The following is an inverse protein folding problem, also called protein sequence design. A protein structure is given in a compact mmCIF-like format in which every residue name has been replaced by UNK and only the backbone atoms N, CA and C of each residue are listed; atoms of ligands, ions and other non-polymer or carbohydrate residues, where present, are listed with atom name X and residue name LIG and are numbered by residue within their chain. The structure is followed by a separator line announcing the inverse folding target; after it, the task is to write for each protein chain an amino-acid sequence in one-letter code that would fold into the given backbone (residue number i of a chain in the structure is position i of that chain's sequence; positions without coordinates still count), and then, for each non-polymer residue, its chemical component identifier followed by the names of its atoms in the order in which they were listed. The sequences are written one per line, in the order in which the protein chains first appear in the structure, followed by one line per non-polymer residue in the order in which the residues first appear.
data_IF_676446035317
#
_entry.id   IF_676446035317
#
_cell.length_a   1.000
_cell.length_b   1.000
_cell.length_c   1.000
_cell.angle_alpha   90.00
_cell.angle_beta   90.00
_cell.angle_gamma   90.00
#
_symmetry.space_group_name_H-M   'P 1'
#
loop_
_entity.id
_entity.type
_entity.pdbx_description
1 polymer ?
#
# COMPACT_ATOMS: atom_id res chain seq x y z
N UNK A 1 -26.53 -32.34 -5.63
CA UNK A 1 -26.48 -30.67 -6.01
C UNK A 1 -25.20 -30.29 -6.16
N UNK A 2 -24.29 -30.05 -7.54
CA UNK A 2 -22.99 -30.20 -6.91
C UNK A 2 -22.55 -28.75 -6.94
N UNK A 3 -21.65 -27.78 -6.90
CA UNK A 3 -21.10 -26.48 -6.76
C UNK A 3 -19.74 -26.49 -7.63
N UNK A 4 -19.64 -26.26 -8.73
CA UNK A 4 -18.45 -26.21 -9.17
C UNK A 4 -17.20 -25.67 -8.48
N UNK A 5 -16.42 -25.99 -7.61
CA UNK A 5 -15.08 -25.16 -8.01
C UNK A 5 -14.41 -25.00 -8.59
N UNK A 6 -14.23 -23.23 -9.04
CA UNK A 6 -13.18 -23.01 -9.97
C UNK A 6 -13.33 -21.58 -10.39
N UNK A 7 -12.59 -20.79 -9.38
CA UNK A 7 -12.07 -19.52 -9.31
C UNK A 7 -10.68 -19.41 -8.75
N UNK A 8 -9.86 -20.19 -9.61
CA UNK A 8 -8.14 -19.75 -8.98
C UNK A 8 -7.82 -18.63 -9.97
N UNK A 9 -7.76 -17.66 -9.13
CA UNK A 9 -7.07 -16.55 -9.78
C UNK A 9 -5.71 -17.01 -10.35
N UNK A 10 -5.56 -16.45 -11.65
CA UNK A 10 -4.03 -17.17 -11.97
C UNK A 10 -3.03 -16.19 -11.26
N UNK A 11 -2.34 -17.12 -10.06
CA UNK A 11 -1.02 -16.59 -9.61
C UNK A 11 -0.35 -17.10 -10.65
N UNK A 12 0.04 -15.59 -11.49
CA UNK A 12 1.33 -15.48 -12.28
C UNK A 12 2.09 -16.14 -11.52
N UNK A 13 2.83 -16.69 -12.38
CA UNK A 13 4.15 -18.11 -11.70
C UNK A 13 4.94 -17.26 -10.76
N UNK A 14 4.57 -18.12 -9.65
CA UNK A 14 5.23 -18.60 -8.83
C UNK A 14 6.63 -19.23 -9.49
N UNK A 15 6.91 -18.18 -9.74
CA UNK A 15 8.47 -18.16 -10.26
C UNK A 15 9.88 -18.66 -9.69
N UNK A 16 9.88 -20.16 -9.97
CA UNK A 16 10.63 -21.25 -9.18
C UNK A 16 11.85 -20.45 -8.18
N UNK A 17 11.57 -19.85 -6.71
CA UNK A 17 12.31 -19.44 -6.16
C UNK A 17 13.67 -19.53 -5.63
N UNK A 18 14.52 -19.92 -6.70
CA UNK A 18 15.59 -20.20 -6.39
C UNK A 18 16.51 -19.23 -6.20
N UNK A 19 16.18 -17.98 -5.55
CA UNK A 19 17.29 -16.83 -5.14
C UNK A 19 16.02 -15.91 -4.11
N UNK A 20 16.82 -14.97 -3.19
CA UNK A 20 15.83 -14.40 -2.55
C UNK A 20 15.00 -13.45 -2.45
N UNK A 21 13.82 -13.39 -1.97
CA UNK A 21 12.55 -12.31 -2.59
C UNK A 21 12.31 -11.57 -1.42
N UNK A 22 11.82 -10.28 -1.70
CA UNK A 22 11.81 -9.38 -0.72
C UNK A 22 10.35 -9.23 -1.00
N UNK A 23 9.16 -9.77 0.55
CA UNK A 23 8.09 -9.11 0.44
C UNK A 23 7.85 -7.30 1.39
N UNK A 24 7.45 -6.40 0.79
CA UNK A 24 6.92 -5.16 1.46
C UNK A 24 5.27 -5.12 1.70
N UNK A 25 5.30 -4.96 2.65
CA UNK A 25 3.78 -4.79 3.59
C UNK A 25 3.71 -3.48 3.56
N UNK A 26 2.99 -2.80 3.56
CA UNK A 26 2.20 -1.59 4.14
C UNK A 26 0.38 -1.25 4.48
N UNK A 27 0.27 -0.06 5.05
CA UNK A 27 -0.97 -0.30 5.50
C UNK A 27 -2.04 1.06 4.86
N UNK A 28 -2.82 1.42 4.40
CA UNK A 28 -3.37 2.48 4.18
C UNK A 28 -5.50 2.39 4.23
N UNK A 29 -5.72 3.26 4.80
CA UNK A 29 -7.05 3.27 5.70
C UNK A 29 -7.05 2.14 6.40
N UNK A 30 -6.17 1.42 7.04
CA UNK A 30 -6.02 0.11 7.77
C UNK A 30 -6.53 -1.27 7.29
N UNK A 31 -6.51 -0.79 5.81
CA UNK A 31 -6.44 -2.16 4.94
C UNK A 31 -4.73 -2.60 4.64
N UNK A 32 -4.47 -3.38 4.76
CA UNK A 32 -3.00 -4.06 4.46
C UNK A 32 -2.42 -4.50 2.77
N UNK A 33 -1.98 -4.31 2.34
CA UNK A 33 -1.52 -4.09 1.20
C UNK A 33 0.19 -4.58 1.24
N UNK A 34 0.59 -5.43 0.13
CA UNK A 34 1.92 -6.67 -0.37
C UNK A 34 2.11 -6.34 -1.62
N UNK A 35 3.73 -6.29 -1.90
CA UNK A 35 4.35 -6.55 -2.66
C UNK A 35 5.83 -7.00 -2.71
N UNK A 36 6.09 -8.13 -3.96
CA UNK A 36 6.92 -8.60 -3.82
C UNK A 36 7.84 -8.09 -4.66
N UNK A 37 9.55 -8.49 -4.01
CA UNK A 37 10.27 -7.53 -5.28
C UNK A 37 11.34 -8.73 -5.43
N UNK A 38 12.47 -9.17 -6.81
CA UNK A 38 13.26 -9.53 -6.32
C UNK A 38 14.79 -8.76 -6.80
N UNK A 39 14.91 -7.77 -6.83
CA UNK A 39 15.64 -6.70 -6.48
C UNK A 39 15.96 -6.40 -4.64
N UNK A 40 16.99 -6.32 -4.18
CA UNK A 40 17.01 -5.46 -2.77
C UNK A 40 16.38 -4.14 -2.58
N UNK A 41 17.61 -3.29 -3.48
CA UNK A 41 17.29 -1.84 -4.19
C UNK A 41 16.14 -1.71 -3.91
N UNK A 42 15.14 -1.92 -4.98
CA UNK A 42 14.01 -1.57 -5.14
C UNK A 42 12.83 -1.79 -4.45
N UNK A 43 12.71 -3.14 -3.71
CA UNK A 43 12.09 -3.34 -2.24
C UNK A 43 12.40 -2.49 -1.02
N UNK A 44 13.68 -1.70 -0.88
CA UNK A 44 14.00 -0.51 0.60
C UNK A 44 13.29 0.46 0.34
N UNK A 45 13.77 0.88 -1.39
CA UNK A 45 12.99 2.23 -2.32
C UNK A 45 11.66 2.12 -1.92
N UNK A 46 10.92 1.22 -2.16
CA UNK A 46 9.66 0.97 -2.02
C UNK A 46 9.06 0.58 -0.54
N UNK A 47 9.96 0.22 0.74
CA UNK A 47 9.68 0.14 1.67
C UNK A 47 9.72 1.39 2.91
N UNK A 48 10.80 1.89 1.84
CA UNK A 48 10.73 3.55 2.60
C UNK A 48 9.66 4.47 2.19
N UNK A 49 9.36 4.73 1.21
CA UNK A 49 8.19 5.46 0.44
C UNK A 49 6.58 5.40 1.29
N UNK A 50 6.63 3.73 1.20
CA UNK A 50 5.57 3.08 1.68
C UNK A 50 5.22 3.38 3.52
N UNK A 51 6.25 3.63 4.57
CA UNK A 51 6.09 3.28 5.49
C UNK A 51 6.09 1.82 6.01
N UNK A 52 6.83 0.97 5.35
CA UNK A 52 6.14 -0.21 4.85
C UNK A 52 7.47 -1.18 5.50
N UNK A 53 6.91 -2.15 6.44
CA UNK A 53 7.79 -3.45 6.52
C UNK A 53 8.20 -4.38 5.52
N UNK A 54 9.39 -4.79 5.74
CA UNK A 54 10.32 -5.55 4.58
C UNK A 54 10.84 -6.59 5.10
N UNK A 55 10.28 -7.83 4.52
CA UNK A 55 10.72 -9.18 4.97
C UNK A 55 11.48 -9.62 3.48
N UNK A 56 12.80 -9.83 4.19
CA UNK A 56 13.69 -10.52 3.49
C UNK A 56 13.34 -12.70 3.28
N UNK A 57 12.67 -13.13 2.50
CA UNK A 57 12.44 -14.34 2.21
C UNK A 57 13.17 -15.27 1.43
N UNK A 58 13.83 -16.34 1.98
CA UNK A 58 14.83 -17.10 0.89
C UNK A 58 14.08 -18.52 0.83
N UNK A 59 14.80 -19.51 -0.31
CA UNK A 59 14.41 -20.65 -0.41
C UNK A 59 13.17 -21.32 -0.92
N UNK A 60 12.79 -22.13 -1.33
CA UNK A 60 11.06 -22.74 -1.60
C UNK A 60 10.57 -23.00 -0.43
N UNK A 61 10.91 -23.26 0.98
CA UNK A 61 10.56 -23.15 1.94
C UNK A 61 9.22 -21.59 2.72
N UNK A 62 9.77 -20.69 2.15
CA UNK A 62 9.51 -19.46 2.60
C UNK A 62 10.28 -19.06 3.73
N UNK A 63 11.38 -19.70 3.74
CA UNK A 63 12.26 -19.03 5.29
C UNK A 63 12.32 -17.51 5.14
N UNK A 64 11.95 -16.80 6.67
CA UNK A 64 12.00 -15.60 6.83
C UNK A 64 13.30 -15.40 7.37
N UNK A 65 14.28 -14.39 7.12
CA UNK A 65 15.91 -14.37 7.06
C UNK A 65 16.20 -12.81 8.10
N UNK A 66 15.18 -11.99 7.68
CA UNK A 66 15.08 -10.58 7.94
C UNK A 66 13.85 -10.15 8.46
N UNK A 67 13.51 -9.09 8.77
CA UNK A 67 12.26 -8.25 8.92
C UNK A 67 13.26 -6.79 9.26
N UNK A 68 12.59 -5.74 8.37
CA UNK A 68 13.39 -4.37 8.20
C UNK A 68 12.17 -3.51 8.65
N UNK A 69 11.91 -2.73 9.86
CA UNK A 69 10.68 -2.38 10.26
C UNK A 69 11.40 -0.36 9.72
N UNK A 70 10.75 0.00 8.49
CA UNK A 70 10.60 1.33 8.13
C UNK A 70 9.18 1.97 8.63
N UNK A 71 8.66 1.49 9.61
CA UNK A 71 8.23 2.65 10.52
C UNK A 71 8.22 3.85 10.45
N UNK A 72 7.83 5.18 10.68
CA UNK A 72 8.19 6.13 10.78
C UNK A 72 8.22 6.42 12.41
N UNK A 73 8.93 7.23 13.58
CA UNK A 73 8.68 7.29 14.63
C UNK A 73 9.12 9.02 14.82
N UNK A 74 8.00 9.24 16.35
CA UNK A 74 8.27 10.54 16.68
C UNK A 74 9.68 10.23 17.06
N UNK A 75 9.89 11.64 18.02
CA UNK A 75 11.08 11.92 18.56
C UNK A 75 10.66 10.80 20.20
N UNK A 76 9.72 10.49 20.48
CA UNK A 76 9.50 9.13 21.72
C UNK A 76 9.39 7.99 21.10
N UNK A 77 9.84 8.06 19.76
CA UNK A 77 9.76 6.39 19.06
C UNK A 77 8.59 6.09 19.49
N UNK A 78 7.28 6.77 19.22
CA UNK A 78 5.67 6.37 18.79
C UNK A 78 5.89 6.44 17.35
N UNK A 79 4.94 5.05 17.00
CA UNK A 79 4.64 5.26 15.48
C UNK A 79 4.06 6.57 15.04
N UNK A 80 4.40 7.14 13.82
CA UNK A 80 3.76 8.46 13.76
C UNK A 80 2.35 8.27 12.85
N UNK A 81 1.20 8.66 13.29
CA UNK A 81 -0.20 8.82 12.41
C UNK A 81 0.59 9.23 11.05
N UNK A 82 -0.50 8.20 10.19
CA UNK A 82 -0.63 8.15 8.66
C UNK A 82 -0.93 9.91 8.37
N UNK A 83 0.15 10.52 8.39
CA UNK A 83 -0.47 11.56 7.62
C UNK A 83 -0.72 12.08 6.27
N UNK A 84 -1.44 12.72 5.72
CA UNK A 84 -1.31 12.95 4.42
C UNK A 84 -0.42 13.62 3.85
N UNK A 85 0.85 12.72 2.97
CA UNK A 85 1.45 13.44 1.83
C UNK A 85 0.97 14.00 0.65
N UNK A 86 1.37 15.00 0.40
CA UNK A 86 1.04 15.96 -0.62
C UNK A 86 2.24 15.82 -1.53
N UNK A 87 2.47 14.23 -2.04
CA UNK A 87 3.65 13.78 -2.81
C UNK A 87 3.61 14.58 -4.46
N UNK A 88 2.50 15.21 -4.99
CA UNK A 88 3.05 16.21 -5.94
C UNK A 88 2.91 17.36 -5.57
N UNK A 89 3.37 18.07 -4.38
CA UNK A 89 3.13 19.40 -4.14
C UNK A 89 1.79 20.04 -4.40
N UNK A 90 1.24 20.69 -3.80
CA UNK A 90 0.05 21.52 -3.15
C UNK A 90 -0.89 21.43 -4.09
N UNK A 91 -1.65 20.05 -3.98
CA UNK A 91 -3.18 20.28 -4.95
C UNK A 91 -3.68 20.70 -4.22
N UNK A 92 -4.13 22.37 -4.70
CA UNK A 92 -4.70 23.35 -4.48
C UNK A 92 -5.94 23.04 -5.34
N UNK A 93 -6.69 21.31 -4.56
CA UNK A 93 -7.84 21.33 -5.53
C UNK A 93 -8.93 22.95 -4.97
N UNK A 94 -9.37 23.76 -5.35
CA UNK A 94 -10.50 24.81 -5.00
C UNK A 94 -11.64 23.69 -5.32
N UNK A 95 -12.38 23.39 -4.29
CA UNK A 95 -13.36 23.03 -4.33
C UNK A 95 -14.39 24.18 -4.18
N UNK A 96 -14.39 24.45 -5.53
CA UNK A 96 -15.91 25.28 -5.69
C UNK A 96 -16.85 25.23 -5.70
N UNK A 97 -17.66 25.22 -4.44
CA UNK A 97 -18.69 25.14 -3.96
C UNK A 97 -19.72 26.48 -4.65
N UNK A 98 -20.00 25.78 -6.57
CA UNK A 98 -21.09 26.81 -7.07
C UNK A 98 -22.48 26.87 -6.24
N UNK A 99 -22.55 27.55 -5.44
CA UNK A 99 -24.00 27.57 -5.05
C UNK A 99 -25.15 27.69 -5.89
N UNK A 100 -26.08 26.61 -5.50
CA UNK A 100 -27.24 26.74 -6.98
C UNK A 100 -28.15 28.13 -6.98
N UNK A 101 -28.24 28.58 -7.98
CA UNK A 101 -29.11 30.21 -8.31
C UNK A 101 -30.06 29.63 -7.32
N UNK A 102 -30.56 30.82 -6.86
CA UNK A 102 -32.00 30.46 -5.93
C UNK A 102 -33.17 30.74 -7.38
N UNK A 103 -34.18 29.80 -6.79
CA UNK A 103 -35.33 29.54 -7.61
C UNK A 103 -35.87 30.89 -6.91
N UNK A 104 -36.11 31.87 -8.00
CA UNK A 104 -37.27 32.64 -7.89
C UNK A 104 -38.31 31.91 -7.55
N UNK A 105 -38.91 31.59 -6.64
CA UNK A 105 -41.03 31.15 -6.65
C UNK A 105 -41.65 32.14 -7.34
N UNK A 106 -42.43 31.57 -8.23
CA UNK A 106 -43.15 32.39 -8.97
C UNK A 106 -44.43 32.85 -7.81
N UNK A 107 -45.22 34.22 -7.43
CA UNK A 107 -45.90 34.52 -7.60
C UNK A 107 -46.51 36.16 -6.76
N UNK A 108 -47.17 36.36 -8.21
CA UNK A 108 -48.37 37.27 -7.48
C UNK A 108 -48.45 38.22 -9.13
#
# INVERSE_FOLDING_TARGET
MHLRSGNRIPTEEARDMKGTAYLVVWWMSQVPYAAVFDNQVAAEAAASVRNALMVTVSGRDARIDAVQDWYRRDDDGQPMSAEWRNILGQLQIALTTKKPPALKAAGA
#
